data_IF_336932617614
#
_entry.id   IF_336932617614
#
_cell.length_a   1.000
_cell.length_b   1.000
_cell.length_c   1.000
_cell.angle_alpha   90.00
_cell.angle_beta   90.00
_cell.angle_gamma   90.00
#
_symmetry.space_group_name_H-M   'P 1'
#
loop_
_entity.id
_entity.type
_entity.pdbx_description
1 polymer ?
#
# COMPACT_ATOMS: atom_id res chain seq x y z
N UNK A 1 16.45 -4.77 6.03
CA UNK A 1 15.31 -4.21 5.20
C UNK A 1 14.58 -2.57 6.00
N UNK A 2 15.50 -2.06 4.94
CA UNK A 2 15.11 -0.28 5.50
C UNK A 2 14.13 -0.08 4.43
N UNK A 3 13.94 -0.62 2.99
CA UNK A 3 13.11 -0.42 2.19
C UNK A 3 11.89 0.11 2.43
N UNK A 4 11.21 -0.97 3.37
CA UNK A 4 9.68 -0.56 3.34
C UNK A 4 9.40 0.38 5.08
N UNK A 5 10.53 0.64 5.73
CA UNK A 5 10.67 1.86 6.69
C UNK A 5 9.81 2.89 6.83
N UNK A 6 10.57 4.05 5.26
CA UNK A 6 10.27 5.14 4.96
C UNK A 6 8.35 5.16 4.70
N UNK A 7 8.00 3.61 3.70
CA UNK A 7 6.72 3.99 3.27
C UNK A 7 5.69 3.62 4.50
N UNK A 8 6.65 3.27 5.75
CA UNK A 8 5.32 2.26 6.89
C UNK A 8 5.04 3.67 7.58
N UNK A 9 6.20 4.69 8.05
CA UNK A 9 6.07 6.16 8.17
C UNK A 9 4.54 6.91 7.48
N UNK A 10 4.94 6.63 6.59
CA UNK A 10 3.90 7.52 5.55
C UNK A 10 2.95 6.95 5.69
N UNK A 11 2.39 5.63 5.79
CA UNK A 11 1.10 5.23 6.35
C UNK A 11 0.42 5.66 7.58
N UNK A 12 1.72 5.84 8.43
CA UNK A 12 0.88 5.91 9.94
C UNK A 12 0.48 7.72 10.09
N UNK A 13 1.15 8.42 8.78
CA UNK A 13 0.77 9.32 8.86
C UNK A 13 -0.58 10.31 8.44
N UNK A 14 -0.99 11.81 8.74
CA UNK A 14 -2.42 11.93 8.15
C UNK A 14 -2.59 12.00 6.74
N UNK A 15 -4.19 11.75 6.55
CA UNK A 15 -4.60 11.63 5.22
C UNK A 15 -4.52 12.20 4.23
N UNK A 16 -3.41 13.30 4.11
CA UNK A 16 -2.65 13.63 3.01
C UNK A 16 -1.18 12.77 2.91
N UNK A 17 -0.43 12.11 3.73
CA UNK A 17 0.41 11.64 4.46
C UNK A 17 0.25 10.03 3.42
N UNK A 18 -0.98 9.83 3.38
CA UNK A 18 -1.00 8.35 3.35
C UNK A 18 -1.09 8.61 1.06
N UNK A 19 -2.01 9.87 0.99
CA UNK A 19 -1.91 9.82 -0.38
C UNK A 19 -0.21 9.79 -1.06
N UNK A 20 0.26 11.16 -0.46
CA UNK A 20 1.90 11.07 -0.39
C UNK A 20 2.83 9.13 -0.55
N UNK A 21 2.58 8.74 0.30
CA UNK A 21 2.93 7.02 0.55
C UNK A 21 2.65 6.35 -0.63
N UNK A 22 1.12 6.77 -1.26
CA UNK A 22 1.30 6.12 -2.25
C UNK A 22 1.76 5.56 -3.30
N UNK A 23 2.33 6.86 -3.76
CA UNK A 23 3.45 7.63 -4.60
C UNK A 23 4.74 6.62 -4.81
N UNK A 24 5.05 6.58 -3.11
CA UNK A 24 6.51 6.02 -2.80
C UNK A 24 5.93 4.07 -2.95
N UNK A 25 4.69 4.08 -3.37
CA UNK A 25 4.98 2.66 -3.33
C UNK A 25 5.35 1.47 -4.71
N UNK A 26 5.33 2.40 -5.67
CA UNK A 26 5.99 1.73 -7.06
C UNK A 26 7.30 1.42 -6.88
N UNK A 27 7.74 2.72 -6.37
CA UNK A 27 9.00 2.74 -6.04
C UNK A 27 9.93 1.90 -5.35
N UNK A 28 9.14 1.60 -3.98
CA UNK A 28 9.44 0.24 -3.12
C UNK A 28 9.09 -1.06 -4.07
N UNK A 29 7.77 -1.18 -4.74
CA UNK A 29 7.83 -2.37 -5.40
C UNK A 29 8.77 -3.07 -6.44
N UNK A 30 9.47 -2.16 -7.13
CA UNK A 30 10.33 -2.00 -8.12
C UNK A 30 11.61 -2.24 -7.30
N UNK A 31 12.52 -1.28 -6.29
CA UNK A 31 13.55 -2.16 -5.31
C UNK A 31 13.02 -3.49 -4.74
N UNK A 32 12.39 -4.33 -4.35
CA UNK A 32 11.96 -5.12 -3.94
C UNK A 32 11.92 -6.36 -5.14
N UNK A 33 11.49 -5.84 -5.87
CA UNK A 33 11.69 -6.97 -7.18
C UNK A 33 13.02 -6.96 -7.80
N UNK A 34 13.66 -5.82 -7.55
CA UNK A 34 15.46 -6.05 -7.96
C UNK A 34 16.03 -6.56 -7.15
N UNK A 35 15.19 -6.52 -6.00
CA UNK A 35 15.86 -7.35 -4.61
C UNK A 35 16.17 -8.87 -5.09
N UNK A 36 14.44 -9.39 -5.78
CA UNK A 36 14.18 -10.73 -6.05
C UNK A 36 14.55 -11.14 -7.35
N UNK A 37 15.12 -10.05 -8.26
CA UNK A 37 16.12 -10.90 -9.45
C UNK A 37 17.19 -10.98 -9.07
N UNK A 38 17.90 -10.29 -7.81
CA UNK A 38 19.32 -10.26 -7.59
C UNK A 38 19.32 -11.37 -6.31
N UNK A 39 18.83 -12.05 -5.86
CA UNK A 39 18.44 -12.57 -4.42
C UNK A 39 19.52 -13.58 -3.91
N UNK A 40 20.05 -13.80 -5.49
CA UNK A 40 20.99 -15.10 -5.01
C UNK A 40 22.44 -13.91 -4.51
N UNK A 41 22.58 -12.93 -5.04
CA UNK A 41 23.93 -12.43 -4.69
C UNK A 41 23.73 -11.77 -3.37
N UNK A 42 22.31 -11.26 -3.29
CA UNK A 42 22.03 -10.47 -1.96
C UNK A 42 22.00 -11.25 -0.27
N UNK A 43 21.29 -12.77 -1.23
CA UNK A 43 20.97 -13.53 -0.08
C UNK A 43 22.64 -14.18 0.60
N UNK A 44 23.75 -14.00 -0.39
CA UNK A 44 24.73 -14.54 0.10
C UNK A 44 25.20 -13.18 0.97
N UNK A 45 25.10 -12.21 0.88
CA UNK A 45 26.04 -11.19 1.77
C UNK A 45 25.50 -11.10 2.79
N UNK A 46 23.94 -11.60 3.05
CA UNK A 46 23.08 -11.28 4.50
C UNK A 46 23.28 -13.25 5.36
N UNK A 47 23.69 -13.86 4.12
CA UNK A 47 23.80 -14.99 5.24
C UNK A 47 25.55 -14.87 5.51
N UNK A 48 26.62 -14.47 4.42
CA UNK A 48 27.41 -13.79 5.77
C UNK A 48 27.60 -13.35 7.13
N UNK A 49 27.41 -12.33 6.72
CA UNK A 49 26.38 -11.69 8.02
C UNK A 49 25.75 -11.95 8.70
N UNK A 50 25.49 -12.90 9.09
CA UNK A 50 24.62 -14.18 9.92
C UNK A 50 25.14 -15.08 10.24
N UNK A 51 26.36 -15.57 9.38
CA UNK A 51 27.50 -15.92 10.12
C UNK A 51 27.86 -15.71 11.31
N UNK A 52 28.92 -14.34 10.72
CA UNK A 52 29.69 -13.57 11.39
C UNK A 52 29.03 -13.54 12.46
N UNK A 53 27.44 -13.32 12.71
CA UNK A 53 26.71 -13.44 13.75
C UNK A 53 26.11 -13.87 14.60
N UNK A 54 26.45 -15.58 13.74
CA UNK A 54 26.60 -16.80 14.37
C UNK A 54 27.27 -17.10 14.82
N UNK A 55 28.67 -17.23 14.62
CA UNK A 55 30.15 -17.65 15.56
C UNK A 55 30.00 -16.62 16.49
N UNK A 56 29.41 -15.49 16.79
CA UNK A 56 29.59 -14.65 18.08
C UNK A 56 29.06 -15.09 19.36
N UNK A 57 28.16 -16.40 18.82
CA UNK A 57 27.05 -17.03 20.06
C UNK A 57 27.91 -18.21 19.87
N UNK A 58 28.85 -18.68 19.49
CA UNK A 58 29.14 -20.51 19.24
C UNK A 58 28.30 -21.34 18.50
N UNK A 59 27.35 -20.75 17.68
CA UNK A 59 26.33 -21.43 16.74
C UNK A 59 26.89 -21.45 15.14
N UNK A 60 27.45 -22.59 14.66
CA UNK A 60 27.39 -22.98 13.12
C UNK A 60 26.07 -23.27 12.60
N UNK A 61 25.39 -22.41 11.51
CA UNK A 61 24.68 -22.86 10.70
C UNK A 61 24.55 -24.16 9.67
N UNK A 62 23.59 -25.06 10.21
CA UNK A 62 23.45 -26.30 9.59
C UNK A 62 22.25 -26.48 9.27
N UNK A 63 21.91 -26.99 7.44
CA UNK A 63 20.67 -27.80 7.30
C UNK A 63 19.84 -29.07 8.13
N UNK A 64 18.63 -28.31 8.36
CA UNK A 64 18.07 -28.84 10.14
C UNK A 64 17.91 -30.51 9.23
N UNK A 65 17.76 -31.53 10.49
CA UNK A 65 17.82 -32.97 10.36
C UNK A 65 16.10 -32.99 9.44
N UNK A 66 16.56 -33.64 8.41
CA UNK A 66 15.07 -33.86 6.80
C UNK A 66 14.75 -35.27 7.79
N UNK A 67 13.91 -35.36 8.10
CA UNK A 67 12.92 -36.88 8.36
C UNK A 67 12.77 -37.27 6.91
N UNK A 68 13.28 -38.68 6.79
CA UNK A 68 12.96 -39.25 5.52
C UNK A 68 11.39 -39.45 4.87
N UNK A 69 10.59 -38.62 6.08
CA UNK A 69 9.07 -38.15 5.38
C UNK A 69 8.57 -37.44 5.13
N UNK A 70 9.42 -36.21 5.07
CA UNK A 70 8.27 -34.59 5.02
C UNK A 70 7.20 -34.63 3.70
N UNK A 71 6.06 -35.57 4.19
CA UNK A 71 4.86 -35.08 3.27
C UNK A 71 4.33 -33.52 2.74
N UNK A 72 4.86 -32.42 3.99
CA UNK A 72 4.21 -31.10 3.81
C UNK A 72 4.83 -30.45 3.20
N UNK A 73 5.96 -30.34 2.77
CA UNK A 73 7.09 -29.87 2.26
C UNK A 73 7.68 -30.59 1.56
N UNK A 74 8.38 -29.63 0.00
CA UNK A 74 9.10 -30.15 -0.86
C UNK A 74 10.51 -30.14 -0.10
N UNK A 75 11.08 -31.73 -0.26
CA UNK A 75 12.67 -32.07 -0.24
C UNK A 75 13.52 -31.04 -0.78
N UNK A 76 13.77 -29.60 -0.31
CA UNK A 76 14.75 -29.19 -1.32
C UNK A 76 15.88 -29.73 -1.42
N UNK A 77 16.68 -30.18 -2.46
CA UNK A 77 17.59 -30.24 -2.89
C UNK A 77 18.78 -29.13 -2.63
N UNK A 78 19.74 -29.09 -1.61
CA UNK A 78 20.47 -28.06 -1.36
C UNK A 78 22.11 -28.50 -0.76
N UNK A 79 22.77 -28.25 -1.28
CA UNK A 79 24.25 -28.87 -1.36
C UNK A 79 24.66 -28.14 -0.06
N UNK A 80 24.56 -26.84 0.50
CA UNK A 80 24.90 -25.60 1.73
C UNK A 80 23.46 -25.14 2.36
N UNK A 81 24.27 -25.01 3.84
CA UNK A 81 23.48 -24.10 4.52
C UNK A 81 22.47 -22.85 3.54
N UNK A 82 23.41 -22.09 3.09
CA UNK A 82 22.81 -20.81 2.15
C UNK A 82 22.04 -21.19 1.57
N UNK A 83 22.23 -22.09 0.62
CA UNK A 83 21.57 -22.72 -0.73
C UNK A 83 19.43 -23.11 -0.13
N UNK A 84 20.29 -23.83 1.12
CA UNK A 84 18.98 -24.00 1.61
C UNK A 84 18.00 -23.44 2.10
N UNK A 85 18.56 -21.82 2.87
CA UNK A 85 17.56 -21.00 3.49
C UNK A 85 17.48 -20.52 2.48
N UNK A 86 18.25 -19.47 1.77
CA UNK A 86 17.87 -18.89 0.16
C UNK A 86 16.45 -19.58 -0.47
N UNK A 87 16.42 -20.93 -0.48
CA UNK A 87 15.21 -21.24 -0.89
C UNK A 87 13.65 -21.93 0.15
N UNK A 88 13.97 -22.12 1.37
CA UNK A 88 13.33 -22.44 1.89
C UNK A 88 12.19 -21.43 2.73
N UNK A 89 13.42 -19.74 2.98
CA UNK A 89 12.86 -18.68 3.75
C UNK A 89 13.13 -17.44 2.90
N UNK A 90 14.59 -17.19 2.16
CA UNK A 90 14.94 -16.32 1.52
C UNK A 90 13.90 -15.51 0.18
N UNK A 91 13.67 -16.26 -0.46
CA UNK A 91 12.50 -16.64 -1.52
C UNK A 91 11.25 -16.49 -1.24
N UNK A 92 10.32 -17.27 -0.65
CA UNK A 92 9.42 -17.37 -0.56
C UNK A 92 8.99 -16.48 0.59
N UNK A 93 9.65 -15.86 1.44
CA UNK A 93 9.54 -14.55 2.56
C UNK A 93 9.19 -13.20 1.44
N UNK A 94 10.38 -13.36 0.29
CA UNK A 94 10.66 -12.21 -0.43
C UNK A 94 9.15 -11.71 -1.24
N UNK A 95 9.01 -13.32 -1.89
CA UNK A 95 7.75 -13.66 -2.78
C UNK A 95 6.03 -12.88 -1.83
N UNK A 96 6.11 -13.41 -0.71
CA UNK A 96 4.89 -13.32 0.54
C UNK A 96 5.21 -11.63 0.24
N UNK A 97 5.61 -11.03 0.40
CA UNK A 97 5.98 -9.61 1.12
C UNK A 97 6.07 -8.80 -0.49
N UNK A 98 6.24 -9.27 -1.39
CA UNK A 98 5.25 -8.78 -2.91
C UNK A 98 3.86 -8.71 -3.38
N UNK A 99 3.56 -10.16 -2.75
CA UNK A 99 2.44 -10.47 -2.87
C UNK A 99 1.52 -9.56 -2.00
N UNK A 100 1.82 -9.47 -0.84
CA UNK A 100 1.25 -8.87 0.04
C UNK A 100 1.18 -6.85 0.15
N UNK A 101 2.30 -6.64 -0.63
CA UNK A 101 2.28 -5.49 -0.96
C UNK A 101 1.28 -5.09 -2.60
N UNK A 102 1.35 -6.29 -3.25
CA UNK A 102 0.14 -6.02 -4.44
C UNK A 102 -0.91 -5.96 -3.93
N UNK A 103 -1.35 -7.04 -2.95
CA UNK A 103 -3.37 -7.44 -2.49
C UNK A 103 -3.51 -5.65 -1.79
N UNK A 104 -2.34 -5.40 -0.92
CA UNK A 104 -2.78 -3.54 -0.27
C UNK A 104 -3.02 -3.00 -0.91
N UNK A 105 -1.92 -2.72 -1.92
CA UNK A 105 -1.75 -1.14 -3.11
C UNK A 105 -2.19 -2.08 -4.34
N UNK A 106 -3.10 -2.78 -4.48
CA UNK A 106 -4.05 -2.55 -5.91
C UNK A 106 -4.42 -1.60 -6.55
N UNK A 107 -4.41 -1.20 -7.65
CA UNK A 107 -5.46 -0.27 -8.36
C UNK A 107 -6.67 0.05 -7.77
N UNK A 108 -7.47 -0.40 -7.43
CA UNK A 108 -8.19 0.16 -6.04
C UNK A 108 -8.18 0.61 -5.09
N UNK A 109 -7.15 0.39 -4.80
CA UNK A 109 -6.67 0.62 -3.47
C UNK A 109 -5.94 2.33 -3.65
N UNK A 110 -5.30 2.39 -4.63
CA UNK A 110 -5.06 3.59 -5.23
C UNK A 110 -5.94 5.17 -5.39
N UNK A 111 -7.06 4.14 -6.25
CA UNK A 111 -8.10 5.06 -6.33
C UNK A 111 -8.97 5.56 -5.07
N UNK A 112 -9.66 4.54 -4.34
CA UNK A 112 -10.15 4.85 -3.02
C UNK A 112 -9.25 5.68 -2.16
N UNK A 113 -7.60 5.76 -2.40
CA UNK A 113 -7.04 6.50 -1.88
C UNK A 113 -6.98 8.13 -2.53
N UNK A 114 -7.16 8.01 -3.39
CA UNK A 114 -6.89 9.99 -4.16
C UNK A 114 -8.52 10.14 -4.05
N UNK A 115 -10.05 9.45 -3.89
CA UNK A 115 -10.84 9.65 -3.09
C UNK A 115 -11.20 10.73 -1.78
N UNK A 116 -10.14 10.64 -1.21
CA UNK A 116 -9.59 11.24 0.49
C UNK A 116 -9.60 12.60 0.23
N UNK A 117 -8.89 12.95 -1.23
CA UNK A 117 -8.78 14.14 -1.46
C UNK A 117 -9.99 15.22 -1.12
N UNK A 118 -11.46 14.57 -1.11
CA UNK A 118 -12.18 15.24 -1.61
C UNK A 118 -12.38 15.60 -0.07
N UNK A 119 -11.84 15.69 1.02
CA UNK A 119 -11.92 15.51 2.60
C UNK A 119 -11.82 17.32 2.44
N UNK A 120 -12.46 18.13 2.88
CA UNK A 120 -12.51 19.48 3.20
C UNK A 120 -11.15 19.93 3.22
N UNK A 121 -10.15 19.53 4.38
CA UNK A 121 -8.96 19.74 4.53
C UNK A 121 -8.24 19.74 3.20
N UNK A 122 -8.05 18.92 2.35
CA UNK A 122 -7.27 18.39 1.08
C UNK A 122 -7.82 18.98 -0.23
N UNK A 123 -9.09 19.03 -0.34
CA UNK A 123 -9.77 19.45 -1.75
C UNK A 123 -10.01 20.51 -2.50
N UNK A 124 -8.66 21.52 -1.73
CA UNK A 124 -8.29 22.27 -2.35
C UNK A 124 -6.83 22.41 -3.43
N UNK A 125 -6.21 21.22 -3.05
CA UNK A 125 -5.22 20.62 -4.31
C UNK A 125 -6.00 19.45 -5.00
N UNK A 126 -6.93 19.22 -5.12
CA UNK A 126 -7.60 17.97 -6.12
C UNK A 126 -7.81 18.62 -7.16
N UNK A 127 -7.77 17.52 -8.13
CA UNK A 127 -8.22 17.82 -9.70
C UNK A 127 -9.14 17.14 -10.13
N UNK A 128 -10.02 17.29 -11.04
CA UNK A 128 -10.96 16.27 -11.59
C UNK A 128 -10.20 15.14 -11.85
N UNK A 129 -8.86 15.09 -12.92
CA UNK A 129 -8.26 13.96 -13.24
C UNK A 129 -7.77 13.48 -11.78
N UNK A 130 -7.76 13.88 -10.70
CA UNK A 130 -7.73 12.51 -9.59
C UNK A 130 -8.49 11.63 -9.10
N UNK A 131 -9.78 11.93 -9.60
CA UNK A 131 -10.70 11.82 -9.29
C UNK A 131 -11.32 11.04 -10.75
N UNK A 132 -11.11 10.89 -11.99
CA UNK A 132 -11.80 10.32 -13.38
C UNK A 132 -11.57 9.03 -13.35
N UNK A 133 -10.47 7.72 -13.04
CA UNK A 133 -10.57 6.54 -12.77
C UNK A 133 -11.75 6.40 -11.62
N UNK A 134 -11.94 6.35 -10.50
CA UNK A 134 -12.95 6.42 -9.26
C UNK A 134 -14.70 7.13 -10.10
N UNK A 135 -14.43 7.81 -10.81
CA UNK A 135 -15.52 7.98 -11.32
C UNK A 135 -16.30 7.16 -12.40
N UNK A 136 -15.27 6.64 -12.92
CA UNK A 136 -15.54 5.30 -14.35
C UNK A 136 -15.65 4.40 -13.59
N UNK A 137 -14.85 3.82 -12.44
CA UNK A 137 -14.92 2.55 -11.43
C UNK A 137 -16.60 2.77 -10.64
N UNK A 138 -16.41 3.53 -10.33
CA UNK A 138 -18.25 3.65 -9.38
C UNK A 138 -19.36 4.56 -10.90
N UNK A 139 -18.93 4.22 -11.63
CA UNK A 139 -19.92 5.11 -12.15
C UNK A 139 -21.58 4.83 -12.15
N UNK A 140 -21.85 3.38 -12.07
CA UNK A 140 -23.33 2.75 -11.31
C UNK A 140 -23.78 3.76 -10.31
N UNK A 141 -22.76 3.68 -9.54
CA UNK A 141 -23.04 4.24 -7.76
C UNK A 141 -23.47 5.54 -7.45
N UNK A 142 -22.72 5.80 -8.84
CA UNK A 142 -22.77 7.79 -8.41
C UNK A 142 -23.99 7.75 -9.34
N UNK A 143 -24.80 9.09 -8.29
CA UNK A 143 -26.30 9.89 -9.08
C UNK A 143 -26.07 10.36 -10.30
N UNK A 144 -24.97 11.24 -10.45
CA UNK A 144 -25.32 12.25 -11.72
C UNK A 144 -23.56 12.00 -12.24
N UNK A 145 -22.69 11.00 -12.57
CA UNK A 145 -21.02 11.02 -12.67
C UNK A 145 -20.58 12.50 -13.21
N UNK A 146 -20.92 12.78 -14.60
CA UNK A 146 -21.06 14.20 -15.84
C UNK A 146 -20.88 14.91 -15.11
N UNK A 147 -22.00 15.06 -13.96
CA UNK A 147 -21.49 16.70 -13.39
C UNK A 147 -20.84 16.86 -12.14
N UNK A 148 -20.43 15.56 -11.72
CA UNK A 148 -18.36 15.56 -10.67
C UNK A 148 -17.98 16.51 -11.25
N UNK A 149 -17.38 17.09 -12.43
CA UNK A 149 -16.46 17.78 -12.19
C UNK A 149 -17.14 19.54 -11.85
N UNK A 150 -18.25 20.01 -12.10
CA UNK A 150 -18.72 21.21 -11.72
C UNK A 150 -18.83 21.06 -10.22
N UNK A 151 -19.16 19.85 -9.78
CA UNK A 151 -19.65 19.74 -8.19
C UNK A 151 -18.37 19.96 -7.37
N UNK A 152 -17.41 19.29 -7.78
CA UNK A 152 -16.05 19.25 -7.29
C UNK A 152 -15.67 20.49 -7.15
N UNK A 153 -16.00 21.80 -7.88
CA UNK A 153 -15.50 23.11 -8.35
C UNK A 153 -16.15 23.78 -6.89
N UNK A 154 -17.47 23.35 -7.14
CA UNK A 154 -18.67 24.26 -6.17
C UNK A 154 -17.95 23.67 -4.71
N UNK A 155 -18.12 22.45 -4.44
CA UNK A 155 -17.24 21.92 -2.95
C UNK A 155 -15.90 22.50 -2.91
N UNK A 156 -15.16 23.01 -3.76
CA UNK A 156 -13.74 23.45 -3.26
C UNK A 156 -14.73 24.82 -2.74
N UNK A 157 -14.88 25.66 -3.40
CA UNK A 157 -15.77 26.93 -3.14
C UNK A 157 -16.16 26.79 -1.82
N UNK A 158 -17.16 25.66 -1.48
CA UNK A 158 -18.05 25.60 -0.50
C UNK A 158 -16.98 25.11 1.06
N UNK A 159 -15.71 24.82 0.72
CA UNK A 159 -14.67 24.32 1.71
C UNK A 159 -13.70 25.37 1.74
N UNK A 160 -13.65 26.29 0.74
CA UNK A 160 -12.67 27.71 1.12
C UNK A 160 -13.13 28.23 2.12
N UNK A 161 -14.67 28.73 2.11
CA UNK A 161 -15.21 29.62 2.83
C UNK A 161 -15.36 28.73 4.42
N UNK A 162 -15.47 27.57 4.46
CA UNK A 162 -15.26 27.14 5.76
C UNK A 162 -14.28 27.13 7.09
N UNK A 163 -14.92 27.52 8.22
CA UNK A 163 -14.29 27.72 9.41
C UNK A 163 -13.45 27.17 9.72
N UNK A 164 -13.98 26.14 10.13
CA UNK A 164 -13.25 24.82 10.50
C UNK A 164 -13.03 23.86 9.66
N UNK A 165 -12.06 23.15 8.99
CA UNK A 165 -12.16 22.43 8.03
C UNK A 165 -12.15 21.18 8.79
N UNK A 166 -12.83 19.98 8.55
CA UNK A 166 -12.91 18.65 8.67
C UNK A 166 -11.27 18.18 8.17
N UNK A 167 -10.61 17.35 8.86
CA UNK A 167 -9.48 16.59 8.20
C UNK A 167 -10.02 15.31 7.90
N UNK A 168 -10.97 14.59 8.61
CA UNK A 168 -11.48 13.10 8.17
C UNK A 168 -12.68 13.19 7.35
N UNK A 169 -12.66 12.28 6.93
CA UNK A 169 -14.13 11.41 5.69
C UNK A 169 -14.87 11.48 6.77
N UNK A 170 -15.35 10.96 7.95
CA UNK A 170 -16.17 10.88 8.92
C UNK A 170 -16.88 12.72 9.11
N UNK A 171 -15.74 13.54 9.21
CA UNK A 171 -16.04 14.67 9.18
C UNK A 171 -16.65 15.51 7.76
N UNK A 172 -15.99 14.84 7.39
CA UNK A 172 -16.48 15.71 5.53
C UNK A 172 -18.12 15.06 5.38
N UNK A 173 -18.28 14.10 5.68
CA UNK A 173 -19.73 12.96 5.61
C UNK A 173 -21.06 14.25 6.44
N UNK A 174 -20.40 14.54 7.23
CA UNK A 174 -21.26 15.74 8.74
C UNK A 174 -21.48 17.29 7.72
N UNK A 175 -20.58 17.44 7.46
CA UNK A 175 -20.54 18.77 6.47
C UNK A 175 -21.13 18.77 5.39
N UNK A 176 -21.14 17.78 4.33
CA UNK A 176 -20.82 17.71 3.28
C UNK A 176 -22.64 17.32 2.96
N UNK A 177 -23.75 18.27 2.23
CA UNK A 177 -25.18 18.07 2.15
C UNK A 177 -25.03 17.33 0.64
N UNK A 178 -26.14 16.74 1.07
CA UNK A 178 -26.29 15.35 -0.12
C UNK A 178 -27.26 15.88 -0.99
N UNK A 179 -27.79 17.09 -0.84
CA UNK A 179 -28.50 17.66 -2.38
C UNK A 179 -28.43 18.54 -3.08
N UNK A 180 -26.92 18.84 -2.28
CA UNK A 180 -25.98 20.00 -2.68
C UNK A 180 -25.03 19.49 -3.58
N UNK A 181 -24.23 18.15 -2.76
CA UNK A 181 -23.16 17.78 -3.48
C UNK A 181 -23.65 16.48 -3.63
N UNK A 182 -24.74 15.44 -4.31
CA UNK A 182 -25.09 14.28 -4.65
C UNK A 182 -23.78 13.03 -4.72
N UNK A 183 -23.26 13.26 -5.96
CA UNK A 183 -21.96 12.63 -6.42
C UNK A 183 -20.78 12.69 -5.15
N UNK A 184 -20.23 13.35 -5.22
CA UNK A 184 -19.56 13.55 -3.35
C UNK A 184 -19.78 12.98 -2.04
N UNK A 185 -21.03 13.16 -1.83
CA UNK A 185 -21.63 12.54 -0.90
C UNK A 185 -21.65 10.92 -0.53
N UNK A 186 -21.99 10.57 -1.85
CA UNK A 186 -21.63 8.85 -2.27
C UNK A 186 -20.03 8.65 -2.75
N UNK A 187 -19.36 9.29 -3.03
CA UNK A 187 -17.85 9.18 -2.76
C UNK A 187 -17.29 8.59 -1.27
N UNK A 188 -17.91 9.62 -0.64
CA UNK A 188 -17.24 9.93 0.90
C UNK A 188 -17.99 8.78 1.52
N UNK A 189 -19.08 8.14 1.04
CA UNK A 189 -19.48 7.17 2.00
C UNK A 189 -18.98 5.99 1.29
N UNK A 190 -18.68 5.30 0.36
CA UNK A 190 -17.49 4.57 -0.77
C UNK A 190 -16.96 4.26 0.22
N UNK A 191 -15.62 5.67 0.36
CA UNK A 191 -14.15 5.71 0.83
C UNK A 191 -14.67 4.96 2.56
N UNK A 192 -15.77 5.72 3.00
CA UNK A 192 -15.47 5.53 4.23
C UNK A 192 -16.23 4.14 4.92
N UNK A 193 -16.49 3.26 3.92
CA UNK A 193 -16.54 1.84 3.60
C UNK A 193 -15.89 0.79 3.45
N UNK A 194 -14.80 1.86 3.12
CA UNK A 194 -13.80 0.69 2.87
C UNK A 194 -12.51 1.10 3.44
N UNK A 195 -12.54 2.04 4.82
CA UNK A 195 -11.59 2.58 5.81
C UNK A 195 -11.70 1.36 6.91
#
# INVERSE_FOLDING_TARGET
MAFTRGLSIKLQGRTLDIVAAYKSVSVVKEALNDVRKTIDERFSEWFAETEELAKTVAVEPSIPRRCGRQTQRENCPADTPEIYYRRVIGIPYLDDVLSGMEARFSRLTSTAIQALKLVPAFVQRATFDDFKHFVDFYHTDLPSPSTMPSELRLWQKTCESMLSKPETVAGALKVCCKTDFPNISVILKIIATMG
#
